data_IF_927658883125
#
_entry.id   IF_927658883125
#
_cell.length_a   1.000
_cell.length_b   1.000
_cell.length_c   1.000
_cell.angle_alpha   90.00
_cell.angle_beta   90.00
_cell.angle_gamma   90.00
#
_symmetry.space_group_name_H-M   'P 1'
#
loop_
_entity.id
_entity.type
_entity.pdbx_description
1 polymer ?
#
# COMPACT_ATOMS: atom_id res chain seq x y z
N UNK A 1 -28.02 -33.58 -11.60
CA UNK A 1 -28.07 -34.81 -10.60
C UNK A 1 -28.34 -33.89 -9.07
N UNK A 2 -27.00 -33.28 -8.52
CA UNK A 2 -27.07 -32.52 -7.35
C UNK A 2 -28.72 -31.67 -7.03
N UNK A 3 -28.79 -30.81 -8.46
CA UNK A 3 -30.05 -29.66 -8.07
C UNK A 3 -31.23 -30.54 -8.44
N UNK A 4 -31.44 -31.63 -8.99
CA UNK A 4 -32.26 -32.77 -8.70
C UNK A 4 -32.56 -33.32 -7.47
N UNK A 5 -31.64 -33.25 -6.55
CA UNK A 5 -31.64 -33.64 -4.88
C UNK A 5 -31.49 -32.58 -4.44
N UNK A 6 -32.13 -31.53 -4.49
CA UNK A 6 -32.34 -29.77 -3.77
C UNK A 6 -31.40 -28.97 -3.30
N UNK A 7 -30.10 -29.48 -4.28
CA UNK A 7 -28.87 -28.23 -3.86
C UNK A 7 -29.02 -27.26 -4.68
N UNK A 8 -29.12 -26.32 -3.59
CA UNK A 8 -28.42 -24.58 -5.18
C UNK A 8 -27.19 -24.47 -5.22
N UNK A 9 -26.72 -23.39 -5.73
CA UNK A 9 -25.93 -22.75 -6.16
C UNK A 9 -25.34 -22.17 -5.00
N UNK A 10 -23.91 -22.31 -4.36
CA UNK A 10 -23.68 -21.35 -3.27
C UNK A 10 -23.48 -19.90 -3.48
N UNK A 11 -23.94 -18.89 -2.73
CA UNK A 11 -24.28 -17.59 -2.71
C UNK A 11 -22.32 -17.11 -2.50
N UNK A 12 -21.63 -15.99 -3.38
CA UNK A 12 -20.45 -15.46 -2.86
C UNK A 12 -20.42 -15.50 -1.55
N UNK A 13 -18.75 -16.22 -1.56
CA UNK A 13 -18.29 -16.52 -0.15
C UNK A 13 -18.93 -17.16 0.94
N UNK A 14 -20.13 -18.08 0.14
CA UNK A 14 -20.45 -18.98 1.75
C UNK A 14 -20.14 -19.42 1.68
N UNK A 15 -19.29 -20.88 1.34
CA UNK A 15 -18.18 -21.80 2.17
C UNK A 15 -17.32 -21.30 3.00
N UNK A 16 -16.60 -19.96 2.52
CA UNK A 16 -15.77 -19.49 3.24
C UNK A 16 -16.31 -19.17 4.74
N UNK A 17 -17.50 -18.27 4.61
CA UNK A 17 -18.32 -17.55 5.46
C UNK A 17 -18.78 -18.95 6.42
N UNK A 18 -19.48 -19.90 5.98
CA UNK A 18 -19.33 -21.72 6.24
C UNK A 18 -17.99 -21.70 7.60
N UNK A 19 -17.33 -21.99 6.95
CA UNK A 19 -15.80 -22.48 7.77
C UNK A 19 -15.36 -21.57 8.93
N UNK A 20 -15.87 -20.17 8.67
CA UNK A 20 -15.39 -19.05 10.11
C UNK A 20 -17.04 -19.04 10.70
N UNK A 21 -18.03 -19.47 10.49
CA UNK A 21 -19.39 -19.48 11.39
C UNK A 21 -19.11 -20.89 12.45
N UNK A 22 -18.40 -22.08 11.63
CA UNK A 22 -18.02 -23.66 12.34
C UNK A 22 -17.05 -23.09 12.93
N UNK A 23 -16.13 -22.03 12.96
CA UNK A 23 -15.02 -22.69 14.03
C UNK A 23 -13.85 -22.67 13.39
N UNK A 24 -13.73 -23.43 11.68
CA UNK A 24 -12.87 -23.76 11.44
C UNK A 24 -11.48 -22.46 10.71
N UNK A 25 -11.94 -21.22 10.79
CA UNK A 25 -10.82 -20.38 10.57
C UNK A 25 -11.84 -19.56 11.21
N UNK A 26 -10.80 -18.17 11.55
CA UNK A 26 -10.98 -16.92 12.07
C UNK A 26 -11.61 -16.08 10.57
N UNK A 27 -11.57 -14.57 11.28
CA UNK A 27 -11.90 -13.56 10.24
C UNK A 27 -10.94 -13.24 9.34
N UNK A 28 -9.53 -13.31 9.62
CA UNK A 28 -8.59 -12.61 8.74
C UNK A 28 -8.20 -14.29 8.29
N UNK A 29 -8.20 -15.10 8.32
CA UNK A 29 -7.74 -16.56 7.22
C UNK A 29 -8.90 -16.09 6.41
N UNK A 30 -9.92 -16.17 6.88
CA UNK A 30 -10.92 -15.94 5.60
C UNK A 30 -11.32 -14.75 4.67
N UNK A 31 -10.51 -13.92 5.15
CA UNK A 31 -10.15 -12.46 4.31
C UNK A 31 -8.41 -13.10 3.30
N UNK A 32 -7.96 -13.95 4.44
CA UNK A 32 -6.37 -14.22 3.16
C UNK A 32 -7.20 -15.05 2.26
N UNK A 33 -8.24 -16.29 2.34
CA UNK A 33 -8.64 -17.16 1.03
C UNK A 33 -9.24 -16.02 0.25
N UNK A 34 -9.56 -14.97 -0.07
CA UNK A 34 -9.92 -14.24 -0.88
C UNK A 34 -8.76 -13.79 -1.79
N UNK A 35 -7.46 -13.45 -0.75
CA UNK A 35 -6.57 -12.39 -1.33
C UNK A 35 -5.93 -13.68 -2.15
N UNK A 36 -5.64 -15.08 -1.61
CA UNK A 36 -4.80 -15.93 -2.29
C UNK A 36 -5.78 -16.23 -3.48
N UNK A 37 -6.75 -15.52 -3.73
CA UNK A 37 -7.81 -16.29 -5.34
C UNK A 37 -7.05 -14.73 -6.28
N UNK A 38 -7.57 -14.09 -5.61
CA UNK A 38 -7.06 -12.64 -6.74
C UNK A 38 -5.47 -11.77 -6.58
N UNK A 39 -4.64 -13.38 -5.96
CA UNK A 39 -3.46 -12.36 -5.91
C UNK A 39 -2.79 -12.70 -7.74
N UNK A 40 -2.02 -11.59 -7.91
CA UNK A 40 -1.96 -11.09 -9.20
C UNK A 40 -0.35 -11.06 -9.55
N UNK A 41 0.91 -12.04 -8.36
CA UNK A 41 2.13 -11.59 -7.83
C UNK A 41 2.14 -12.94 -7.36
N UNK A 42 3.38 -13.60 -7.14
CA UNK A 42 4.21 -14.69 -6.42
C UNK A 42 4.26 -13.97 -5.15
N UNK A 43 4.68 -13.04 -4.57
CA UNK A 43 4.75 -12.50 -3.17
C UNK A 43 3.33 -12.37 -2.80
N UNK A 44 2.12 -11.52 -3.48
CA UNK A 44 1.08 -11.51 -3.08
C UNK A 44 0.23 -12.67 -2.26
N UNK A 45 0.48 -13.60 -3.46
CA UNK A 45 -0.25 -15.34 -3.26
C UNK A 45 0.63 -15.91 -2.25
N UNK A 46 2.30 -15.57 -2.01
CA UNK A 46 2.69 -16.21 -0.77
C UNK A 46 2.31 -15.11 0.41
N UNK A 47 2.39 -13.81 0.83
CA UNK A 47 1.83 -13.54 1.64
C UNK A 47 0.46 -13.62 2.51
N UNK A 48 -0.73 -13.63 1.19
CA UNK A 48 -2.22 -14.34 1.37
C UNK A 48 -1.80 -15.92 1.74
N UNK A 49 -1.29 -16.75 1.29
CA UNK A 49 -1.02 -18.11 1.99
C UNK A 49 -0.51 -18.20 3.05
N UNK A 50 0.52 -17.36 3.80
CA UNK A 50 0.90 -17.50 4.55
C UNK A 50 -0.22 -17.20 5.93
N UNK A 51 -1.05 -16.02 5.55
CA UNK A 51 -2.18 -15.08 6.84
C UNK A 51 -3.61 -16.23 6.68
N UNK A 52 -3.48 -16.95 5.46
CA UNK A 52 -4.59 -18.28 5.31
C UNK A 52 -3.89 -19.42 6.47
N UNK A 53 -3.15 -19.82 6.72
CA UNK A 53 -2.08 -20.55 7.11
C UNK A 53 -2.27 -20.04 8.94
N UNK A 54 -2.91 -18.77 9.23
CA UNK A 54 -2.97 -18.20 10.73
C UNK A 54 -1.63 -17.78 11.27
N UNK A 55 -0.68 -17.49 10.55
CA UNK A 55 0.02 -16.70 11.00
C UNK A 55 -0.01 -15.57 11.68
N UNK A 56 -0.59 -14.44 10.83
CA UNK A 56 -1.00 -13.29 11.63
C UNK A 56 -1.78 -13.86 12.46
N UNK A 57 -2.73 -14.32 12.64
CA UNK A 57 -3.79 -14.77 13.70
C UNK A 57 -3.10 -15.24 15.08
N UNK A 58 -1.97 -15.94 15.12
CA UNK A 58 -1.47 -16.24 16.07
C UNK A 58 -0.88 -14.98 16.72
N UNK A 59 -0.11 -14.14 16.52
CA UNK A 59 0.37 -13.46 16.61
C UNK A 59 0.15 -12.23 17.08
N UNK A 60 -1.61 -11.95 16.25
CA UNK A 60 -2.58 -11.16 17.76
C UNK A 60 -3.18 -12.04 18.43
N UNK A 61 -3.14 -13.10 18.79
CA UNK A 61 -3.59 -14.20 19.78
C UNK A 61 -2.98 -14.03 20.60
N UNK A 62 -1.27 -13.96 20.53
CA UNK A 62 -0.38 -14.10 21.83
C UNK A 62 -0.73 -12.51 22.26
N UNK A 63 -0.24 -11.20 21.59
CA UNK A 63 -0.15 -9.92 21.98
C UNK A 63 -1.81 -10.01 23.01
N UNK A 64 -2.75 -10.30 22.00
CA UNK A 64 -3.95 -10.29 23.23
C UNK A 64 -4.15 -10.97 24.34
N UNK A 65 -3.51 -12.44 24.48
CA UNK A 65 -3.27 -13.21 25.65
C UNK A 65 -2.31 -12.40 27.18
N UNK A 66 -1.56 -11.67 26.34
CA UNK A 66 -0.39 -10.82 27.01
C UNK A 66 -1.33 -9.12 28.21
N UNK A 67 -2.34 -8.93 26.85
CA UNK A 67 -2.87 -7.94 27.07
C UNK A 67 -4.18 -8.41 28.52
N UNK A 68 -4.74 -9.52 28.17
CA UNK A 68 -5.26 -10.16 29.13
C UNK A 68 -5.08 -10.55 30.52
N UNK A 69 -3.42 -11.01 30.44
CA UNK A 69 -2.81 -11.25 31.49
C UNK A 69 -2.33 -9.65 32.37
N UNK A 70 -1.90 -8.92 31.77
CA UNK A 70 -1.96 -7.58 32.17
C UNK A 70 -3.31 -6.87 33.01
N UNK A 71 -4.29 -7.31 32.57
CA UNK A 71 -5.34 -6.82 33.04
C UNK A 71 -5.70 -7.31 34.09
N UNK A 72 -5.85 -8.51 34.40
CA UNK A 72 -6.05 -9.01 35.35
C UNK A 72 -5.19 -9.40 36.29
N UNK A 73 -3.89 -8.61 36.50
CA UNK A 73 -3.07 -8.32 36.98
C UNK A 73 -3.45 -6.84 37.92
N UNK A 74 -3.81 -5.68 37.10
CA UNK A 74 -4.09 -4.74 37.82
C UNK A 74 -5.52 -4.87 38.23
N UNK A 75 -6.49 -5.73 37.77
CA UNK A 75 -7.84 -5.87 38.57
C UNK A 75 -7.80 -6.39 39.78
N UNK A 76 -6.66 -7.29 39.79
CA UNK A 76 -6.22 -8.30 41.42
C UNK A 76 -5.52 -7.06 42.42
N UNK A 77 -5.03 -5.80 41.85
CA UNK A 77 -4.19 -5.27 42.78
C UNK A 77 -5.19 -4.06 42.92
N UNK A 78 -6.73 -3.89 42.36
CA UNK A 78 -7.62 -2.92 42.83
C UNK A 78 -8.32 -3.59 43.80
N UNK A 79 -8.26 -5.37 43.53
CA UNK A 79 -9.26 -6.29 44.80
C UNK A 79 -8.65 -5.86 46.12
N UNK A 80 -7.43 -5.90 46.24
CA UNK A 80 -6.46 -5.96 47.07
C UNK A 80 -6.27 -4.98 47.73
N UNK A 81 -6.56 -3.61 46.93
CA UNK A 81 -5.54 -2.03 47.38
C UNK A 81 -6.16 -1.43 49.11
N UNK A 82 -6.41 -2.54 49.49
CA UNK A 82 -7.12 -1.92 51.13
C UNK A 82 -5.61 -2.76 52.10
N UNK A 83 -5.08 -3.91 51.39
CA UNK A 83 -4.00 -4.72 51.98
C UNK A 83 -2.52 -4.24 50.90
N UNK A 84 -2.13 -2.26 50.80
CA UNK A 84 -1.16 -2.21 50.50
C UNK A 84 -0.07 -2.78 49.57
N UNK A 85 -0.81 -4.32 48.85
CA UNK A 85 0.00 -4.80 48.09
C UNK A 85 -0.03 -4.69 46.65
N UNK A 86 1.24 -4.14 46.64
CA UNK A 86 1.82 -3.68 44.83
C UNK A 86 1.75 -5.30 44.16
N UNK A 87 0.62 -6.13 43.32
CA UNK A 87 0.86 -7.19 43.05
C UNK A 87 1.82 -6.83 41.53
N UNK A 88 1.18 -5.83 40.70
CA UNK A 88 2.08 -5.65 39.12
C UNK A 88 3.38 -4.93 39.78
N UNK A 89 4.43 -5.59 39.40
CA UNK A 89 5.81 -4.21 39.18
C UNK A 89 5.63 -3.59 37.76
N UNK A 90 5.23 -2.19 38.54
CA UNK A 90 5.11 -1.09 37.21
C UNK A 90 6.88 -0.99 35.99
N UNK A 91 7.47 -1.54 36.64
CA UNK A 91 8.56 -1.58 35.96
C UNK A 91 8.44 -2.79 34.65
N UNK A 92 8.09 -3.85 34.90
CA UNK A 92 7.62 -5.06 34.33
C UNK A 92 6.09 -4.78 33.62
N UNK A 93 5.43 -3.70 33.60
CA UNK A 93 4.12 -3.35 33.26
C UNK A 93 4.31 -2.31 32.17
N UNK A 94 5.62 -1.53 32.35
CA UNK A 94 5.64 -0.17 31.21
C UNK A 94 6.76 -0.98 30.58
N UNK A 95 7.26 -1.96 30.69
CA UNK A 95 8.26 -2.88 29.66
C UNK A 95 7.55 -3.60 28.58
N UNK A 96 6.34 -4.44 28.96
CA UNK A 96 5.53 -4.95 28.19
C UNK A 96 4.68 -4.12 27.68
N UNK A 97 4.23 -2.96 27.89
CA UNK A 97 3.04 -1.81 26.63
C UNK A 97 4.27 -1.43 25.70
N UNK A 98 5.33 -1.28 26.38
CA UNK A 98 6.60 -0.41 25.30
C UNK A 98 6.91 -1.77 24.34
N UNK A 99 7.15 -2.97 24.64
CA UNK A 99 7.23 -3.62 23.68
C UNK A 99 6.27 -4.25 22.95
N UNK A 100 4.55 -4.08 23.28
CA UNK A 100 3.34 -4.32 22.43
C UNK A 100 3.06 -3.18 21.69
N UNK A 101 3.27 -2.08 22.28
CA UNK A 101 3.35 -0.88 21.27
C UNK A 101 4.11 -0.79 20.27
N UNK A 102 5.46 -1.05 20.31
CA UNK A 102 6.57 -1.15 19.43
C UNK A 102 6.15 -2.16 18.21
N UNK A 103 5.61 -3.37 19.33
CA UNK A 103 5.18 -4.71 17.84
C UNK A 103 3.83 -4.27 16.92
N UNK A 104 3.24 -3.44 17.49
CA UNK A 104 2.02 -3.07 16.78
C UNK A 104 2.32 -1.83 16.18
N UNK A 105 3.39 -1.10 16.37
CA UNK A 105 3.93 -0.11 15.15
C UNK A 105 4.74 -0.73 14.35
N UNK A 106 5.32 -1.08 14.41
CA UNK A 106 5.97 -2.43 13.23
C UNK A 106 5.08 -3.07 12.22
N UNK A 107 3.43 -3.40 12.57
CA UNK A 107 2.71 -3.78 11.91
C UNK A 107 1.84 -3.01 11.05
N UNK A 108 1.77 -1.95 11.70
CA UNK A 108 1.22 -1.16 11.37
C UNK A 108 2.11 -0.10 10.10
N UNK A 109 3.46 -0.09 10.25
CA UNK A 109 4.27 0.19 9.86
C UNK A 109 4.63 -0.79 8.50
N UNK A 110 4.24 -2.04 8.36
CA UNK A 110 4.66 -3.12 7.50
C UNK A 110 3.55 -2.86 6.26
N UNK A 111 2.17 -2.29 6.38
CA UNK A 111 1.39 -1.86 6.20
C UNK A 111 1.66 -1.01 4.58
N UNK A 112 2.38 -0.34 4.43
CA UNK A 112 2.66 0.44 3.13
C UNK A 112 3.83 -0.65 2.38
N UNK A 113 3.83 -1.36 2.54
CA UNK A 113 4.75 -2.50 1.83
C UNK A 113 4.10 -3.74 1.70
N UNK A 114 2.32 -4.14 2.57
CA UNK A 114 1.95 -5.16 2.29
C UNK A 114 0.96 -4.60 0.90
N UNK A 115 0.43 -3.63 1.32
CA UNK A 115 -0.32 -2.82 -0.12
C UNK A 115 0.16 -2.90 -1.20
N UNK A 116 1.47 -2.52 -1.07
CA UNK A 116 2.16 -2.35 -2.52
C UNK A 116 2.56 -3.98 -3.42
N UNK A 117 2.72 -4.64 -2.18
CA UNK A 117 2.84 -5.87 -2.98
C UNK A 117 0.86 -6.52 -3.34
N UNK A 118 0.24 -6.56 -2.38
CA UNK A 118 -1.18 -6.80 -3.17
C UNK A 118 -1.89 -6.57 -3.92
N UNK A 119 -2.27 -4.85 -3.95
CA UNK A 119 -2.36 -4.23 -4.83
C UNK A 119 -2.09 -2.90 -6.24
N UNK A 120 -0.66 -3.83 -5.94
CA UNK A 120 0.37 -3.13 -6.66
C UNK A 120 0.49 -1.47 -6.40
N UNK A 121 2.05 -1.22 -6.60
CA UNK A 121 2.69 -0.04 -6.53
C UNK A 121 2.15 0.91 -7.09
N UNK A 122 1.52 1.67 -6.37
CA UNK A 122 1.08 2.78 -7.11
C UNK A 122 1.65 4.47 -7.76
N UNK A 123 1.94 4.28 -8.93
CA UNK A 123 2.40 5.13 -9.98
C UNK A 123 1.14 6.17 -10.44
N UNK A 124 1.87 7.08 -10.75
CA UNK A 124 1.51 8.57 -11.48
C UNK A 124 1.83 9.05 -12.35
N UNK A 125 1.43 9.33 -13.74
CA UNK A 125 1.91 9.97 -14.84
C UNK A 125 2.03 11.39 -14.95
N UNK A 126 3.01 12.29 -14.72
CA UNK A 126 2.75 13.64 -14.64
C UNK A 126 3.48 14.37 -15.87
N UNK A 127 3.10 15.55 -16.31
CA UNK A 127 3.80 16.26 -17.78
C UNK A 127 2.34 16.73 -17.99
N UNK A 128 2.70 18.34 -18.99
CA UNK A 128 1.66 18.52 -19.87
C UNK A 128 1.14 17.73 -20.42
N UNK A 129 -0.16 18.53 -21.17
CA UNK A 129 -0.88 18.54 -22.21
C UNK A 129 -0.13 17.33 -23.57
N UNK A 130 -0.25 16.67 -23.92
CA UNK A 130 0.09 16.26 -25.46
C UNK A 130 1.84 15.68 -25.13
N UNK A 131 2.63 15.44 -24.03
CA UNK A 131 3.61 14.97 -23.69
C UNK A 131 3.70 13.54 -24.08
N UNK A 132 2.43 12.85 -24.42
CA UNK A 132 2.91 11.56 -24.57
C UNK A 132 2.28 10.46 -23.72
N UNK A 133 1.90 10.79 -22.55
CA UNK A 133 1.26 10.13 -21.50
C UNK A 133 0.22 9.20 -21.85
N UNK A 134 -0.53 8.93 -22.70
CA UNK A 134 -1.78 7.91 -22.76
C UNK A 134 -0.74 6.86 -23.59
N UNK A 135 0.31 7.18 -24.49
CA UNK A 135 1.05 6.30 -25.66
C UNK A 135 2.32 5.67 -24.96
N UNK A 136 2.95 6.18 -23.49
CA UNK A 136 3.41 5.68 -22.57
C UNK A 136 2.83 4.63 -21.87
N UNK A 137 2.04 4.52 -21.30
CA UNK A 137 0.85 3.70 -20.73
C UNK A 137 0.38 2.78 -21.94
N UNK A 138 0.29 2.83 -23.13
CA UNK A 138 -0.47 1.68 -24.34
C UNK A 138 1.20 1.02 -24.46
N UNK A 139 2.44 1.76 -24.70
CA UNK A 139 3.52 0.93 -25.04
C UNK A 139 3.91 -0.09 -23.71
N UNK A 140 4.13 0.83 -22.52
CA UNK A 140 3.83 -0.35 -21.23
C UNK A 140 2.98 -1.61 -21.27
N UNK A 141 1.99 -1.44 -21.47
CA UNK A 141 0.71 -2.57 -21.54
C UNK A 141 0.48 -3.43 -22.59
N UNK A 142 1.37 -2.58 -23.87
CA UNK A 142 1.10 -3.30 -25.15
C UNK A 142 1.70 -4.99 -25.42
N UNK A 143 2.60 -4.87 -24.79
CA UNK A 143 3.77 -6.26 -24.18
C UNK A 143 3.10 -7.29 -23.44
N UNK A 144 1.90 -6.55 -22.18
CA UNK A 144 1.56 -7.68 -21.44
C UNK A 144 -0.18 -7.73 -21.77
N UNK A 145 -0.87 -7.52 -22.56
CA UNK A 145 -1.87 -7.46 -22.73
C UNK A 145 -2.49 -9.30 -22.85
N UNK A 146 -1.57 -9.95 -22.93
CA UNK A 146 -1.74 -11.23 -23.29
C UNK A 146 -1.75 -12.41 -22.12
N UNK A 147 -2.03 -11.66 -20.78
CA UNK A 147 -2.70 -12.62 -19.72
C UNK A 147 -3.38 -12.02 -18.77
N UNK A 148 -4.25 -11.19 -19.19
CA UNK A 148 -5.16 -10.38 -18.48
C UNK A 148 -6.38 -11.28 -18.61
N UNK A 149 -6.50 -12.21 -17.35
CA UNK A 149 -8.34 -12.67 -17.80
C UNK A 149 -9.32 -11.90 -17.63
N UNK A 150 -10.61 -11.37 -18.41
CA UNK A 150 -11.46 -10.28 -18.01
C UNK A 150 -12.60 -10.64 -17.01
N UNK A 151 -11.79 -10.18 -15.36
CA UNK A 151 -12.87 -10.17 -14.40
C UNK A 151 -13.65 -8.82 -14.34
N UNK A 152 -14.41 -8.99 -15.04
CA UNK A 152 -15.28 -8.25 -15.15
C UNK A 152 -16.14 -7.97 -13.75
N UNK A 153 -15.87 -7.00 -12.77
CA UNK A 153 -16.44 -6.61 -11.39
C UNK A 153 -15.65 -5.97 -11.10
N UNK A 154 -16.07 -4.68 -10.90
CA UNK A 154 -16.21 -3.69 -9.53
C UNK A 154 -16.27 -2.19 -9.98
N UNK A 155 -17.68 -1.46 -9.91
CA UNK A 155 -17.79 0.06 -9.72
C UNK A 155 -16.61 1.10 -10.59
N UNK A 156 -17.77 2.27 -11.32
CA UNK A 156 -17.85 3.13 -12.33
C UNK A 156 -16.99 4.23 -11.81
N UNK A 157 -15.73 4.09 -10.70
CA UNK A 157 -15.12 5.28 -10.33
C UNK A 157 -13.56 5.42 -10.27
N UNK A 158 -12.56 4.34 -11.15
CA UNK A 158 -11.66 5.21 -11.66
C UNK A 158 -11.38 4.03 -12.38
N UNK A 159 -10.87 3.87 -13.87
CA UNK A 159 -9.85 2.86 -14.63
C UNK A 159 -8.79 2.92 -13.88
N UNK A 160 -8.22 1.93 -13.40
CA UNK A 160 -6.83 1.62 -12.81
C UNK A 160 -5.85 0.77 -13.71
N UNK A 161 -5.02 0.81 -14.54
CA UNK A 161 -4.52 -0.04 -15.42
C UNK A 161 -3.19 -0.77 -14.33
N UNK A 162 -3.45 -1.86 -14.54
CA UNK A 162 -2.06 -2.82 -13.73
C UNK A 162 -1.40 -3.32 -14.44
N UNK A 163 0.08 -3.75 -14.21
CA UNK A 163 1.02 -4.19 -15.17
C UNK A 163 1.90 -4.72 -13.78
N UNK A 164 2.29 -6.02 -14.24
CA UNK A 164 3.43 -6.86 -13.72
C UNK A 164 4.39 -6.73 -14.48
N UNK A 165 5.62 -6.12 -14.13
CA UNK A 165 6.99 -6.05 -14.30
C UNK A 165 8.37 -6.74 -13.38
N UNK A 166 8.70 -7.80 -13.90
CA UNK A 166 9.45 -8.69 -12.84
C UNK A 166 9.21 -8.83 -11.64
N UNK A 167 7.87 -9.16 -11.60
CA UNK A 167 7.22 -9.98 -10.34
C UNK A 167 6.55 -9.18 -9.19
N UNK A 168 6.80 -7.96 -9.48
CA UNK A 168 6.62 -6.54 -8.79
C UNK A 168 5.10 -5.89 -9.91
N UNK A 169 3.65 -6.07 -8.90
CA UNK A 169 2.71 -5.12 -9.56
C UNK A 169 2.65 -3.81 -10.05
N UNK A 170 2.71 -3.00 -10.75
CA UNK A 170 2.35 -2.01 -10.45
C UNK A 170 0.69 -1.58 -10.74
N UNK A 171 0.47 -0.29 -10.17
CA UNK A 171 -0.92 0.15 -10.72
C UNK A 171 -0.78 1.97 -11.01
N UNK A 172 -1.31 2.19 -12.10
CA UNK A 172 -1.16 2.95 -12.42
C UNK A 172 -2.38 4.11 -12.61
N UNK A 173 -2.34 4.77 -11.52
CA UNK A 173 -3.38 5.97 -11.20
C UNK A 173 -4.12 6.52 -11.99
N UNK A 174 -5.53 6.55 -11.99
CA UNK A 174 -6.23 7.44 -13.03
C UNK A 174 -5.82 7.82 -14.50
N UNK A 175 -6.09 6.42 -15.17
CA UNK A 175 -5.83 6.78 -16.70
C UNK A 175 -6.81 6.74 -17.02
N UNK A 176 -8.30 7.15 -16.53
CA UNK A 176 -9.10 7.66 -17.47
C UNK A 176 -9.46 8.96 -17.87
N UNK A 177 -8.07 10.33 -17.16
CA UNK A 177 -7.98 11.13 -17.83
C UNK A 177 -6.69 11.22 -18.79
N UNK A 178 -6.19 10.23 -18.85
CA UNK A 178 -5.00 9.81 -19.79
C UNK A 178 -5.72 9.30 -21.49
N UNK A 179 -6.98 9.14 -21.58
CA UNK A 179 -8.04 8.45 -22.15
C UNK A 179 -8.94 9.42 -23.27
N UNK A 180 -9.01 10.94 -22.25
CA UNK A 180 -9.83 11.55 -22.79
C UNK A 180 -9.27 12.74 -23.14
N UNK A 181 -8.97 12.90 -24.55
CA UNK A 181 -8.19 14.53 -25.51
C UNK A 181 -9.43 15.62 -25.40
N UNK A 182 -9.71 15.94 -24.66
CA UNK A 182 -10.82 17.14 -25.08
C UNK A 182 -10.26 18.53 -24.48
N UNK A 183 -10.10 19.37 -24.72
CA UNK A 183 -9.19 20.90 -24.71
C UNK A 183 -10.18 22.11 -23.89
N UNK A 184 -11.18 20.82 -22.75
CA UNK A 184 -11.89 22.04 -22.35
C UNK A 184 -11.91 22.19 -20.91
N UNK A 185 -10.35 21.59 -20.13
CA UNK A 185 -10.44 21.47 -18.71
C UNK A 185 -9.03 21.26 -18.17
N UNK A 186 -8.39 22.57 -18.82
CA UNK A 186 -6.75 22.89 -18.17
C UNK A 186 -6.95 23.08 -17.11
N UNK A 187 -7.43 23.77 -16.11
CA UNK A 187 -7.46 24.30 -15.13
C UNK A 187 -7.71 22.86 -13.91
N UNK A 188 -8.81 22.62 -14.08
CA UNK A 188 -9.12 21.16 -13.41
C UNK A 188 -8.48 19.55 -13.22
N UNK A 189 -7.79 19.74 -14.89
CA UNK A 189 -7.09 19.15 -15.33
C UNK A 189 -5.81 18.85 -13.99
N UNK A 190 -5.11 19.88 -14.01
CA UNK A 190 -3.77 20.67 -12.76
C UNK A 190 -4.06 19.95 -11.24
N UNK A 191 -5.29 20.27 -10.66
CA UNK A 191 -5.89 20.31 -10.04
C UNK A 191 -5.49 18.95 -9.50
N UNK A 192 -6.16 18.23 -10.20
CA UNK A 192 -6.71 16.74 -10.74
C UNK A 192 -5.10 15.66 -10.60
N UNK A 193 -4.24 16.20 -11.57
CA UNK A 193 -2.46 15.68 -11.47
C UNK A 193 -1.84 15.70 -9.66
N UNK A 194 -2.01 16.80 -9.24
CA UNK A 194 -1.60 17.18 -8.21
C UNK A 194 -1.96 16.20 -7.25
N UNK A 195 -3.54 16.23 -6.93
CA UNK A 195 -3.87 15.12 -5.87
C UNK A 195 -3.35 13.40 -6.49
N UNK A 196 -3.39 13.02 -7.76
CA UNK A 196 -2.64 12.01 -7.80
C UNK A 196 -1.20 11.24 -7.75
N UNK A 197 -0.54 12.60 -7.86
CA UNK A 197 0.90 12.88 -7.63
C UNK A 197 1.35 12.55 -5.62
N UNK A 198 -0.02 12.82 -5.18
CA UNK A 198 0.62 13.06 -3.19
C UNK A 198 0.25 11.42 -3.08
N UNK A 199 -0.66 10.63 -3.78
CA UNK A 199 -1.14 9.23 -3.78
C UNK A 199 -0.61 7.60 -4.47
N UNK A 200 1.08 8.35 -4.81
CA UNK A 200 1.57 7.73 -5.56
C UNK A 200 3.05 7.45 -4.95
N UNK A 201 3.47 6.32 -5.17
CA UNK A 201 4.83 6.46 -4.40
C UNK A 201 6.17 6.11 -5.99
N UNK A 202 5.45 5.90 -6.55
CA UNK A 202 6.68 6.47 -7.95
C UNK A 202 5.73 7.64 -8.63
N UNK A 203 6.47 8.22 -9.50
CA UNK A 203 5.91 9.37 -10.12
C UNK A 203 6.94 9.59 -11.34
N UNK A 204 6.51 9.21 -12.54
CA UNK A 204 7.10 9.17 -13.57
C UNK A 204 6.85 10.51 -14.51
N UNK A 205 7.94 11.61 -14.34
CA UNK A 205 7.88 13.01 -14.42
C UNK A 205 7.88 12.74 -16.56
N UNK A 206 6.72 13.21 -17.12
CA UNK A 206 7.20 12.88 -18.44
C UNK A 206 7.18 14.70 -19.27
N UNK A 207 8.46 14.29 -19.91
CA UNK A 207 8.74 15.89 -20.81
C UNK A 207 8.83 15.83 -22.30
N UNK A 208 8.57 16.56 -22.77
CA UNK A 208 8.18 16.44 -24.29
C UNK A 208 9.36 17.63 -25.02
N UNK A 209 10.13 16.91 -25.39
CA UNK A 209 11.58 17.51 -26.26
C UNK A 209 11.41 18.26 -27.11
N UNK A 210 10.14 18.07 -27.30
CA UNK A 210 9.84 18.93 -29.23
C UNK A 210 9.04 20.60 -28.57
N UNK A 211 8.93 21.20 -27.62
CA UNK A 211 8.41 22.07 -26.95
C UNK A 211 9.43 22.92 -26.57
N UNK A 212 8.95 24.08 -26.32
CA UNK A 212 9.69 25.65 -26.14
C UNK A 212 10.72 25.34 -24.72
N UNK A 213 11.66 25.96 -24.90
CA UNK A 213 12.63 25.56 -23.35
C UNK A 213 12.13 26.14 -22.17
N UNK A 214 10.98 27.28 -22.01
CA UNK A 214 10.85 27.97 -20.83
C UNK A 214 9.48 27.00 -20.55
N UNK A 215 8.56 27.15 -21.54
CA UNK A 215 7.53 26.46 -20.69
C UNK A 215 7.64 25.07 -20.25
N UNK A 216 8.89 23.69 -20.87
CA UNK A 216 9.99 22.97 -20.24
C UNK A 216 10.12 23.05 -18.80
N UNK A 217 10.62 23.93 -18.77
CA UNK A 217 11.35 24.65 -17.35
C UNK A 217 10.49 24.12 -16.42
N UNK A 218 9.46 24.97 -16.99
CA UNK A 218 8.12 25.33 -15.73
C UNK A 218 7.43 24.30 -15.31
N UNK A 219 7.29 22.96 -16.48
CA UNK A 219 6.55 21.80 -16.15
C UNK A 219 7.60 20.71 -14.97
N UNK A 220 9.17 21.44 -15.60
CA UNK A 220 9.98 20.14 -14.44
C UNK A 220 9.84 20.89 -13.26
N UNK A 221 10.33 22.30 -13.01
CA UNK A 221 9.49 22.70 -11.69
C UNK A 221 8.51 22.56 -10.64
N UNK A 222 6.96 22.15 -11.42
CA UNK A 222 6.25 22.26 -10.70
C UNK A 222 5.81 20.82 -10.64
N UNK A 223 6.58 19.72 -11.25
CA UNK A 223 6.76 18.29 -11.06
C UNK A 223 7.45 18.25 -9.89
N UNK A 224 8.91 18.70 -9.81
CA UNK A 224 9.66 18.40 -8.78
C UNK A 224 9.22 19.14 -7.19
N UNK A 225 8.69 20.07 -7.01
CA UNK A 225 7.65 20.77 -6.34
C UNK A 225 6.93 20.06 -5.45
N UNK A 226 6.04 19.30 -6.18
CA UNK A 226 5.21 18.67 -5.48
C UNK A 226 5.41 16.87 -5.38
N UNK A 227 6.89 16.73 -5.68
CA UNK A 227 6.51 15.87 -5.16
C UNK A 227 7.87 15.43 -4.08
N UNK A 228 7.05 14.33 -2.95
CA UNK A 228 7.80 14.02 -1.61
C UNK A 228 8.54 12.89 -1.68
N UNK A 229 9.84 13.77 -1.72
CA UNK A 229 11.27 13.05 -2.12
C UNK A 229 11.25 12.26 -0.67
N UNK A 230 10.85 12.21 0.36
CA UNK A 230 10.94 11.47 2.14
C UNK A 230 10.22 10.33 1.12
N UNK A 231 8.96 9.78 0.68
CA UNK A 231 8.38 8.91 0.34
C UNK A 231 8.04 8.36 -1.05
N UNK A 232 8.53 9.10 -1.55
CA UNK A 232 8.46 8.86 -3.32
C UNK A 232 9.21 8.68 -4.28
N UNK A 233 9.11 8.41 -4.83
CA UNK A 233 10.44 7.80 -5.94
C UNK A 233 10.36 8.83 -7.44
N UNK A 234 10.80 9.57 -7.79
CA UNK A 234 10.49 10.26 -9.37
C UNK A 234 11.72 9.48 -10.10
N UNK A 235 10.98 9.70 -11.41
CA UNK A 235 11.94 9.10 -12.66
C UNK A 235 11.53 10.43 -13.70
N UNK A 236 12.63 11.04 -14.14
CA UNK A 236 12.47 11.91 -15.28
C UNK A 236 12.47 10.94 -16.86
N UNK A 237 11.40 11.26 -17.51
CA UNK A 237 11.04 10.60 -19.21
C UNK A 237 11.24 11.68 -19.90
N UNK A 238 12.51 12.11 -20.64
CA UNK A 238 12.89 13.11 -21.69
C UNK A 238 11.85 12.09 -22.95
N UNK A 239 10.62 12.55 -23.54
CA UNK A 239 9.52 12.01 -24.23
C UNK A 239 10.13 12.70 -26.23
N UNK A 240 9.85 11.72 -26.73
CA UNK A 240 9.76 12.10 -28.27
C UNK A 240 11.54 12.26 -28.70
N UNK A 241 12.48 11.38 -28.04
CA UNK A 241 13.70 11.54 -29.09
C UNK A 241 13.86 10.63 -30.82
N UNK A 242 12.22 10.43 -30.85
CA UNK A 242 12.62 10.41 -32.42
C UNK A 242 12.49 11.14 -33.02
N UNK A 243 12.09 12.48 -32.38
CA UNK A 243 11.78 13.60 -33.39
C UNK A 243 12.78 14.70 -32.57
N UNK A 244 13.48 14.33 -31.59
CA UNK A 244 14.38 15.75 -30.99
C UNK A 244 15.38 14.54 -30.36
N UNK A 245 16.57 14.91 -30.89
CA UNK A 245 17.96 14.60 -29.88
C UNK A 245 18.18 14.87 -29.00
N UNK A 246 18.60 13.98 -27.71
CA UNK A 246 18.74 14.62 -26.47
C UNK A 246 20.00 15.33 -26.26
N UNK A 247 20.73 14.95 -27.07
CA UNK A 247 22.19 16.47 -27.16
C UNK A 247 21.82 17.56 -27.57
N UNK A 248 20.58 17.53 -28.39
CA UNK A 248 19.91 19.66 -28.75
C UNK A 248 19.55 20.03 -27.30
N UNK A 249 19.67 19.35 -26.17
CA UNK A 249 18.62 19.96 -25.40
C UNK A 249 19.09 19.55 -23.84
N UNK A 250 20.73 19.95 -23.63
CA UNK A 250 21.66 19.77 -22.98
C UNK A 250 21.46 20.52 -21.69
N UNK A 251 21.21 22.10 -22.46
CA UNK A 251 20.85 22.75 -21.04
C UNK A 251 19.40 22.67 -20.25
N UNK A 252 18.45 21.79 -20.96
CA UNK A 252 17.40 21.43 -20.50
C UNK A 252 18.15 20.67 -19.19
N UNK A 253 18.81 19.49 -19.84
CA UNK A 253 18.95 18.39 -18.61
C UNK A 253 19.98 19.24 -17.48
N UNK A 254 21.05 20.27 -17.67
CA UNK A 254 21.48 20.66 -16.42
C UNK A 254 21.03 21.59 -15.86
N UNK A 255 19.52 22.27 -16.57
CA UNK A 255 18.36 22.86 -15.53
C UNK A 255 17.95 21.88 -14.57
N UNK A 256 17.35 20.54 -15.06
CA UNK A 256 16.97 19.65 -14.44
C UNK A 256 17.69 19.03 -13.13
N UNK A 257 19.10 19.00 -13.17
CA UNK A 257 20.08 18.61 -12.51
C UNK A 257 20.38 19.97 -11.43
N UNK A 258 20.37 20.88 -11.80
CA UNK A 258 20.74 22.13 -10.50
C UNK A 258 19.39 22.38 -9.98
N UNK A 259 18.12 21.95 -10.15
CA UNK A 259 17.41 21.80 -9.82
C UNK A 259 17.08 20.82 -8.00
N UNK A 260 17.44 19.74 -8.67
CA UNK A 260 17.80 18.68 -7.81
C UNK A 260 18.59 18.99 -6.92
N UNK A 261 19.66 19.49 -7.18
CA UNK A 261 20.97 19.34 -6.45
C UNK A 261 20.51 20.49 -5.61
N UNK A 262 20.06 21.34 -6.20
CA UNK A 262 19.69 22.61 -5.36
C UNK A 262 18.49 21.87 -3.46
N UNK A 263 18.49 21.10 -4.40
CA UNK A 263 17.14 20.47 -2.79
C UNK A 263 17.73 18.68 -2.36
N UNK A 264 19.30 18.79 -2.80
CA UNK A 264 19.89 17.67 -2.18
C UNK A 264 20.00 16.15 -2.68
N UNK A 265 19.67 16.19 -3.95
CA UNK A 265 18.75 14.90 -4.50
C UNK A 265 19.99 14.74 -5.67
N UNK A 266 20.30 13.73 -5.36
CA UNK A 266 21.80 13.39 -6.89
C UNK A 266 20.60 12.96 -7.79
N UNK A 267 21.36 13.20 -9.15
CA UNK A 267 20.55 12.52 -10.29
C UNK A 267 21.67 11.38 -11.16
N UNK A 268 21.04 10.43 -11.94
CA UNK A 268 21.76 9.95 -12.67
C UNK A 268 21.34 10.21 -14.21
N UNK A 269 21.98 9.90 -14.60
CA UNK A 269 21.83 9.95 -16.22
C UNK A 269 21.90 8.57 -16.38
N UNK A 270 21.03 7.83 -17.13
CA UNK A 270 21.16 6.69 -17.45
C UNK A 270 22.31 6.52 -18.82
N UNK A 271 23.59 5.95 -18.16
CA UNK A 271 24.47 5.10 -19.37
C UNK A 271 25.33 4.46 -18.32
N UNK A 272 25.09 4.60 -16.62
CA UNK A 272 25.81 3.76 -16.23
C UNK A 272 24.68 3.68 -14.56
N UNK A 273 24.14 2.35 -14.22
CA UNK A 273 23.18 2.39 -13.59
C UNK A 273 24.33 1.91 -12.32
N UNK A 274 24.84 2.59 -11.48
CA UNK A 274 25.05 2.35 -10.25
C UNK A 274 23.83 2.76 -9.08
N UNK A 275 23.64 1.49 -8.13
CA UNK A 275 22.25 1.78 -7.59
C UNK A 275 22.46 2.26 -6.10
N UNK A 276 22.17 3.63 -5.97
CA UNK A 276 22.39 4.20 -4.88
C UNK A 276 20.86 4.68 -5.18
N UNK A 277 20.17 4.29 -3.60
CA UNK A 277 18.35 4.59 -3.31
C UNK A 277 18.07 5.93 -3.60
N UNK A 278 18.71 6.95 -3.71
CA UNK A 278 18.23 8.17 -3.24
C UNK A 278 18.35 9.10 -4.96
N UNK A 279 18.71 8.53 -6.41
CA UNK A 279 18.82 9.08 -7.40
C UNK A 279 17.74 8.95 -8.32
N UNK A 280 17.30 10.43 -8.59
CA UNK A 280 16.59 10.73 -9.76
C UNK A 280 17.16 10.45 -10.99
N UNK A 281 16.53 8.97 -11.69
CA UNK A 281 16.63 8.78 -12.90
C UNK A 281 15.90 9.28 -14.10
N UNK A 282 17.24 10.21 -14.83
CA UNK A 282 16.64 10.62 -16.05
C UNK A 282 16.91 9.82 -17.66
N UNK A 283 15.55 9.61 -18.20
CA UNK A 283 15.38 8.10 -19.02
C UNK A 283 15.14 9.29 -20.53
N UNK A 284 15.71 9.41 -21.36
CA UNK A 284 15.61 9.45 -22.76
C UNK A 284 14.75 8.56 -23.44
N UNK A 285 13.30 8.46 -23.80
CA UNK A 285 12.20 7.43 -24.45
C UNK A 285 11.97 8.06 -25.18
N UNK A 286 11.27 7.25 -26.62
CA UNK A 286 10.12 7.48 -27.42
C UNK A 286 9.16 6.46 -26.92
N UNK A 287 7.86 7.15 -26.92
CA UNK A 287 6.70 6.55 -26.40
C UNK A 287 6.34 5.62 -27.44
N UNK A 288 6.19 6.36 -28.47
CA UNK A 288 5.75 5.90 -30.22
C UNK A 288 6.68 4.83 -30.61
N UNK A 289 7.55 4.94 -29.96
CA UNK A 289 8.80 3.73 -30.78
C UNK A 289 8.91 2.82 -30.30
N UNK A 290 8.98 2.34 -28.98
CA UNK A 290 9.01 2.11 -27.88
C UNK A 290 10.46 2.51 -27.26
N UNK A 291 11.46 3.26 -27.97
CA UNK A 291 12.60 3.07 -27.01
C UNK A 291 12.75 3.64 -25.78
N UNK A 292 13.57 2.99 -25.39
CA UNK A 292 13.82 3.75 -23.72
C UNK A 292 12.67 2.86 -22.65
N UNK A 293 11.50 1.93 -23.69
CA UNK A 293 10.87 1.58 -22.59
C UNK A 293 11.49 0.27 -21.56
N UNK A 294 12.28 -0.29 -22.38
CA UNK A 294 12.72 -1.43 -21.29
C UNK A 294 13.80 -1.06 -20.42
N UNK A 295 14.66 -0.10 -20.39
CA UNK A 295 15.26 0.95 -19.41
C UNK A 295 14.58 1.60 -18.38
N UNK A 296 13.60 2.05 -18.44
CA UNK A 296 12.34 2.39 -17.72
C UNK A 296 11.88 0.94 -17.06
N UNK A 297 11.40 -0.33 -17.79
CA UNK A 297 10.87 -1.20 -16.28
C UNK A 297 11.97 -1.55 -15.90
N UNK A 298 13.34 -1.72 -16.56
CA UNK A 298 14.07 -2.49 -15.46
C UNK A 298 14.61 -1.37 -14.58
N UNK A 299 14.56 0.13 -14.56
CA UNK A 299 14.34 1.02 -13.45
C UNK A 299 13.27 0.97 -12.45
N UNK A 300 12.00 0.88 -12.72
CA UNK A 300 10.62 0.35 -12.22
C UNK A 300 11.05 -0.93 -10.95
N UNK A 301 11.42 -1.90 -11.73
CA UNK A 301 11.64 -3.19 -11.04
C UNK A 301 12.81 -3.12 -10.01
N UNK A 302 14.14 -2.18 -10.24
CA UNK A 302 14.90 -2.34 -9.94
C UNK A 302 14.47 -0.96 -8.50
N UNK A 303 13.87 -0.59 -8.80
CA UNK A 303 13.74 0.87 -7.43
C UNK A 303 12.32 0.02 -6.23
N UNK A 304 11.94 -1.17 -6.89
CA UNK A 304 10.93 -2.08 -5.71
C UNK A 304 11.24 -3.60 -5.66
N UNK A 305 12.76 -3.62 -5.46
CA UNK A 305 13.91 -5.36 -5.20
C UNK A 305 13.15 -5.34 -3.64
N UNK A 306 13.08 -4.45 -2.86
CA UNK A 306 12.83 -5.00 -1.36
C UNK A 306 11.47 -5.46 -1.41
N UNK A 307 10.63 -5.61 -2.04
CA UNK A 307 8.92 -5.66 -2.17
C UNK A 307 9.49 -7.31 -2.66
N UNK A 308 10.55 -7.97 -3.44
CA UNK A 308 10.53 -9.29 -3.78
C UNK A 308 11.12 -10.08 -2.77
N UNK A 309 12.04 -9.28 -2.18
CA UNK A 309 12.55 -9.88 -0.73
C UNK A 309 11.67 -11.18 0.11
N UNK A 310 12.80 -12.29 0.52
CA UNK A 310 12.09 -13.62 1.22
C UNK A 310 11.79 -13.15 2.99
N UNK A 311 11.10 -11.75 3.04
CA UNK A 311 10.63 -11.30 4.68
C UNK A 311 10.22 -12.41 5.44
N UNK A 312 10.41 -12.88 6.30
CA UNK A 312 10.24 -13.80 7.08
C UNK A 312 9.11 -13.09 8.18
N UNK A 313 8.85 -11.91 7.67
CA UNK A 313 8.05 -10.70 8.79
C UNK A 313 6.77 -10.72 8.42
N UNK A 314 5.51 -10.56 9.29
CA UNK A 314 4.04 -10.61 9.03
C UNK A 314 4.05 -9.24 8.46
N UNK A 315 3.59 -9.20 7.46
CA UNK A 315 3.11 -8.27 6.79
C UNK A 315 1.50 -7.55 6.78
N UNK A 316 1.47 -6.42 6.90
CA UNK A 316 -0.38 -6.02 7.18
C UNK A 316 -0.53 -5.93 5.55
N UNK A 317 -1.77 -6.44 5.28
CA UNK A 317 -2.38 -5.92 3.24
C UNK A 317 -3.70 -5.85 3.90
N UNK A 318 -4.40 -5.61 4.73
CA UNK A 318 -5.92 -4.97 4.75
C UNK A 318 -6.00 -3.55 5.95
N UNK A 319 -6.83 -2.91 5.09
CA UNK A 319 -7.10 -1.32 5.47
C UNK A 319 -7.57 -1.72 6.89
N UNK A 320 -8.07 -2.24 6.76
CA UNK A 320 -9.36 -2.80 8.50
C UNK A 320 -8.20 -3.26 9.05
N UNK A 321 -7.41 -3.80 9.07
CA UNK A 321 -6.47 -4.23 10.02
C UNK A 321 -5.37 -3.15 10.50
N UNK A 322 -5.16 -2.52 9.71
CA UNK A 322 -4.50 -1.43 10.29
C UNK A 322 -5.12 -0.41 10.67
N UNK A 323 -6.37 -0.18 10.77
CA UNK A 323 -7.52 0.24 11.75
C UNK A 323 -7.40 0.26 12.88
N UNK A 324 -8.14 -1.31 12.99
CA UNK A 324 -7.98 -1.80 14.17
C UNK A 324 -6.63 -1.87 15.33
N UNK A 325 -5.37 -2.02 14.44
CA UNK A 325 -3.71 -1.97 14.91
C UNK A 325 -3.38 -0.58 15.47
N UNK A 326 -4.21 0.67 14.73
CA UNK A 326 -3.83 1.94 15.35
C UNK A 326 -4.65 2.37 16.63
N UNK A 327 -5.97 1.69 16.08
CA UNK A 327 -7.45 2.29 17.24
C UNK A 327 -6.46 1.80 18.54
N UNK A 328 -5.89 0.26 18.50
CA UNK A 328 -5.49 -0.29 19.51
C UNK A 328 -3.92 0.04 20.09
N UNK A 329 -3.07 0.69 19.20
CA UNK A 329 -2.00 1.27 20.04
C UNK A 329 -2.57 2.50 20.66
N UNK A 330 -3.14 3.49 19.93
CA UNK A 330 -3.69 4.54 20.50
C UNK A 330 -4.35 4.74 22.27
N UNK A 331 -5.36 3.29 22.25
CA UNK A 331 -5.45 2.98 23.37
C UNK A 331 -4.37 2.85 24.69
N UNK A 332 -3.37 1.75 24.20
CA UNK A 332 -1.87 1.41 24.80
C UNK A 332 -1.38 2.82 25.14
N UNK A 333 -1.30 3.84 24.17
CA UNK A 333 -0.50 5.02 24.42
C UNK A 333 -1.11 5.77 25.39
N UNK A 334 -2.50 5.59 25.42
CA UNK A 334 -3.26 6.08 26.87
C UNK A 334 -3.18 6.14 27.96
N UNK A 335 -2.51 4.17 28.25
CA UNK A 335 -2.29 3.33 29.11
C UNK A 335 -1.33 4.07 29.93
N UNK A 336 -0.14 3.94 29.04
CA UNK A 336 1.54 4.19 29.54
C UNK A 336 1.23 5.69 29.59
N UNK A 337 0.39 6.83 29.30
CA UNK A 337 0.93 8.26 29.35
C UNK A 337 -0.44 8.49 30.77
N UNK A 338 -1.17 7.97 30.85
CA UNK A 338 -1.70 7.44 31.92
C UNK A 338 -1.24 7.09 33.56
N UNK A 339 -0.71 5.89 33.23
CA UNK A 339 0.43 5.42 34.16
C UNK A 339 1.33 6.11 34.64
N UNK A 340 1.82 7.31 33.75
CA UNK A 340 3.16 7.86 34.13
C UNK A 340 2.73 8.95 34.79
N UNK A 341 0.96 9.73 34.65
CA UNK A 341 0.54 10.87 35.31
C UNK A 341 -0.03 10.27 36.61
N UNK A 342 -0.13 8.90 37.12
CA UNK A 342 -0.51 8.30 38.16
C UNK A 342 -2.34 8.21 38.39
N UNK A 343 -2.50 8.36 36.85
CA UNK A 343 -4.04 7.77 37.14
C UNK A 343 -4.36 6.11 37.98
N UNK A 344 -5.28 6.13 38.18
CA UNK A 344 -5.97 5.12 38.60
C UNK A 344 -6.34 4.10 37.91
N UNK A 345 -5.97 3.11 38.42
CA UNK A 345 -5.46 1.96 37.69
C UNK A 345 -6.79 1.30 36.98
N UNK A 346 -8.04 1.42 37.71
CA UNK A 346 -9.60 1.16 37.06
C UNK A 346 -9.30 1.28 35.15
N UNK A 347 -9.16 3.00 35.39
CA UNK A 347 -9.14 3.79 33.95
C UNK A 347 -8.47 2.88 32.69
N UNK A 348 -7.32 3.08 33.46
CA UNK A 348 -6.02 2.31 32.46
C UNK A 348 -6.65 0.74 32.13
N UNK A 349 -7.04 -0.12 33.49
CA UNK A 349 -7.61 -1.02 32.69
C UNK A 349 -8.66 -1.20 31.88
N UNK A 350 -9.62 -0.19 31.68
CA UNK A 350 -10.40 0.12 30.63
C UNK A 350 -9.83 0.33 29.42
N UNK A 351 -9.28 0.98 29.06
CA UNK A 351 -8.09 1.30 28.06
C UNK A 351 -7.48 0.37 27.61
N UNK A 352 -7.04 -0.94 28.31
CA UNK A 352 -6.43 -1.72 27.67
C UNK A 352 -7.38 -2.71 27.37
N UNK A 353 -8.36 -2.76 28.05
CA UNK A 353 -10.18 -3.76 27.42
C UNK A 353 -10.22 -3.08 25.98
N UNK A 354 -10.17 -1.92 25.77
CA UNK A 354 -10.22 -1.53 24.34
C UNK A 354 -9.13 -1.44 23.12
N UNK A 355 -8.42 -2.16 23.82
CA UNK A 355 -6.89 -2.26 22.96
C UNK A 355 -6.89 -3.44 22.72
N UNK A 356 -8.15 -4.68 23.73
CA UNK A 356 -7.77 -5.82 23.23
C UNK A 356 -9.06 -5.86 22.42
N UNK A 357 -10.48 -5.15 22.26
CA UNK A 357 -11.34 -5.28 21.80
C UNK A 357 -11.04 -4.76 20.53
N UNK A 358 -10.27 -4.18 20.45
CA UNK A 358 -9.84 -3.63 18.40
C UNK A 358 -9.28 -5.27 17.96
N UNK A 359 -7.77 -5.67 18.50
CA UNK A 359 -7.48 -6.60 17.89
C UNK A 359 -7.95 -7.61 18.28
N UNK A 360 -9.30 -7.92 19.08
CA UNK A 360 -10.14 -9.29 18.69
C UNK A 360 -10.65 -9.10 17.51
N UNK A 361 -11.15 -7.76 16.99
CA UNK A 361 -12.26 -7.72 15.86
C UNK A 361 -11.29 -8.12 14.52
N UNK A 362 -10.19 -7.82 14.61
CA UNK A 362 -9.54 -8.47 13.64
C UNK A 362 -9.33 -9.92 13.29
N UNK A 363 -9.47 -10.66 14.06
CA UNK A 363 -9.65 -12.15 13.95
C UNK A 363 -11.19 -12.45 13.82
N UNK A 364 -11.92 -11.36 14.24
CA UNK A 364 -13.30 -11.39 14.05
C UNK A 364 -13.82 -12.25 15.65
N UNK A 365 -13.29 -12.57 16.95
CA UNK A 365 -13.76 -12.39 17.92
C UNK A 365 -15.23 -11.55 18.29
N UNK A 366 -14.97 -10.38 17.96
CA UNK A 366 -16.38 -9.67 17.86
C UNK A 366 -16.52 -8.86 16.78
N UNK A 367 -17.43 -9.07 16.01
CA UNK A 367 -17.54 -8.59 14.64
C UNK A 367 -19.58 -8.40 14.64
N UNK A 368 -20.39 -7.49 14.31
CA UNK A 368 -20.95 -7.48 13.19
C UNK A 368 -21.68 -8.05 12.20
N UNK A 369 -22.90 -8.81 11.92
CA UNK A 369 -23.45 -9.06 10.75
C UNK A 369 -23.58 -8.41 9.69
N UNK A 370 -23.31 -6.97 9.90
CA UNK A 370 -23.23 -6.09 8.92
C UNK A 370 -21.14 -6.12 8.43
N UNK A 371 -20.81 -6.16 9.06
CA UNK A 371 -18.95 -6.59 8.76
C UNK A 371 -19.07 -7.64 7.87
N UNK A 372 -19.44 -8.98 8.69
CA UNK A 372 -19.24 -10.39 7.86
C UNK A 372 -19.87 -10.31 6.69
N UNK A 373 -21.54 -9.20 6.62
CA UNK A 373 -21.98 -9.07 5.33
C UNK A 373 -21.18 -8.68 4.71
N UNK A 374 -20.64 -7.15 4.33
CA UNK A 374 -19.56 -6.82 3.39
C UNK A 374 -18.30 -7.95 3.18
N UNK A 375 -17.76 -8.27 4.06
CA UNK A 375 -16.66 -8.89 3.70
C UNK A 375 -16.52 -10.33 2.84
N UNK A 376 -18.09 -10.78 2.92
CA UNK A 376 -18.22 -12.09 2.21
C UNK A 376 -19.35 -11.91 0.79
N UNK A 377 -19.37 -10.51 0.56
CA UNK A 377 -19.68 -10.08 -0.21
C UNK A 377 -19.24 -9.88 -2.13
N UNK A 378 -17.73 -9.71 -0.98
CA UNK A 378 -17.27 -9.52 -1.93
C UNK A 378 -16.37 -10.39 -3.03
N UNK A 379 -16.83 -11.59 -2.20
CA UNK A 379 -15.88 -13.27 -2.62
C UNK A 379 -16.84 -13.81 -4.01
N UNK A 380 -15.81 -14.89 -4.71
CA UNK A 380 -16.38 -15.25 -5.87
C UNK A 380 -17.36 -16.22 -5.41
N UNK A 381 -18.20 -16.27 -6.56
CA UNK A 381 -19.36 -17.33 -6.51
C UNK A 381 -18.59 -18.45 -6.30
N UNK A 382 -19.50 -19.28 -5.52
CA UNK A 382 -18.82 -21.21 -5.54
C UNK A 382 -17.89 -21.40 -4.40
N UNK A 383 -17.60 -20.25 -3.44
CA UNK A 383 -16.21 -20.34 -2.52
C UNK A 383 -16.70 -19.87 -1.44
#
# INVERSE_FOLDING_TARGET
MLYSAGARAADPGEFTQRAYLNGKMDLAQAEAVADVIASQNAAAHRIAFKQMKGGFSSELRDMRSELLELVSLMELELDFSEEEVEFADRSRLDGLLSELISHISRLIDSFKLGNAIKNGVPVAIAGATNTGKSTLLNALLGEDRAIVSDVHGTTRDTIEETLNIDGVLFRFIDTAGLRETDEVVEKIGIERTFKKISEASVVLGMIDLTRDYDSTCDTVREIIEKVDFTCQKLVILLNKTDICEVNKNVSLVNYIVSLLDNKGIRTSLINTIENEATDVPIIPISAKTGSGILDLRSILAASQRDLLGDSDTTLVTNQRHVQALTDSRASLLRVRDGLASGLPTDLAAQDIREAIYHLGSIVGEISTDEVLGNIFRNFCIGK
#
